data_IF_819127624113
#
_entry.id   IF_819127624113
#
_cell.length_a   1.000
_cell.length_b   1.000
_cell.length_c   1.000
_cell.angle_alpha   90.00
_cell.angle_beta   90.00
_cell.angle_gamma   90.00
#
_symmetry.space_group_name_H-M   'P 1'
#
loop_
_entity.id
_entity.type
_entity.pdbx_description
1 polymer ?
#
# COMPACT_ATOMS: atom_id res chain seq x y z
N UNK A 1 -12.28 10.57 -20.63
CA UNK A 1 -13.80 10.22 -20.84
C UNK A 1 -14.98 10.27 -19.71
N UNK A 2 -16.21 10.10 -20.29
CA UNK A 2 -17.36 11.36 -19.35
C UNK A 2 -17.73 9.45 -18.78
N UNK A 3 -18.73 9.68 -17.87
CA UNK A 3 -19.43 8.64 -17.41
C UNK A 3 -20.61 7.58 -17.98
N UNK A 4 -20.71 8.28 -19.36
CA UNK A 4 -21.55 7.55 -20.11
C UNK A 4 -20.84 6.42 -21.08
N UNK A 5 -19.27 6.71 -20.86
CA UNK A 5 -18.47 5.49 -21.31
C UNK A 5 -18.55 4.30 -21.02
N UNK A 6 -18.29 3.32 -21.94
CA UNK A 6 -18.43 1.95 -21.61
C UNK A 6 -17.19 0.97 -22.33
N UNK A 7 -16.57 -0.08 -22.29
CA UNK A 7 -16.18 -1.19 -22.86
C UNK A 7 -14.80 -0.11 -23.75
N UNK A 8 -14.63 1.24 -23.37
CA UNK A 8 -13.42 2.10 -23.91
C UNK A 8 -12.09 1.45 -23.33
N UNK A 9 -11.16 1.71 -24.27
CA UNK A 9 -9.74 1.63 -23.92
C UNK A 9 -8.64 2.83 -24.71
N UNK A 10 -7.85 3.30 -24.08
CA UNK A 10 -6.89 4.04 -24.84
C UNK A 10 -5.36 3.18 -24.61
N UNK A 11 -4.42 2.85 -25.63
CA UNK A 11 -3.54 1.81 -26.22
C UNK A 11 -2.59 2.70 -26.67
N UNK A 12 -1.47 2.40 -25.83
CA UNK A 12 -0.06 3.01 -26.39
C UNK A 12 0.03 4.74 -26.55
N UNK A 13 -1.18 4.97 -25.89
CA UNK A 13 -0.76 6.49 -25.79
C UNK A 13 -0.12 7.24 -24.51
N UNK A 14 0.44 8.59 -25.34
CA UNK A 14 1.06 9.99 -24.29
C UNK A 14 0.07 10.55 -24.23
N UNK A 15 -0.33 10.60 -22.61
CA UNK A 15 -0.94 11.86 -22.08
C UNK A 15 -0.16 12.99 -21.67
N UNK A 16 -0.40 13.75 -22.20
CA UNK A 16 0.12 15.14 -21.69
C UNK A 16 -0.36 15.68 -20.50
N UNK A 17 -0.76 15.99 -19.19
CA UNK A 17 -1.76 16.26 -18.64
C UNK A 17 -2.79 15.29 -18.13
N UNK A 18 -2.10 14.12 -17.60
CA UNK A 18 -2.60 13.42 -16.70
C UNK A 18 -4.16 12.59 -18.02
N UNK A 19 -4.95 11.57 -17.24
CA UNK A 19 -5.90 10.67 -18.54
C UNK A 19 -7.14 11.07 -16.56
N UNK A 20 -8.68 11.06 -17.28
CA UNK A 20 -9.78 11.07 -16.89
C UNK A 20 -9.99 9.88 -17.13
N UNK A 21 -10.49 8.95 -16.60
CA UNK A 21 -11.25 7.26 -16.76
C UNK A 21 -12.88 7.72 -15.92
N UNK A 22 -13.83 7.22 -16.71
CA UNK A 22 -15.23 7.13 -16.08
C UNK A 22 -16.06 6.03 -16.77
N UNK A 23 -17.36 6.02 -16.00
CA UNK A 23 -17.97 4.71 -16.49
C UNK A 23 -17.62 3.43 -15.62
N UNK A 24 -17.73 2.81 -16.52
CA UNK A 24 -17.59 1.29 -16.10
C UNK A 24 -17.11 0.20 -17.51
N UNK A 25 -15.96 -0.35 -16.60
CA UNK A 25 -15.22 -1.63 -18.42
C UNK A 25 -14.18 -0.80 -19.06
N UNK A 26 -13.76 0.24 -18.52
CA UNK A 26 -12.69 1.03 -19.48
C UNK A 26 -11.42 0.56 -18.94
N UNK A 27 -10.48 1.09 -19.79
CA UNK A 27 -8.81 0.78 -19.27
C UNK A 27 -8.02 1.96 -21.00
N UNK A 28 -6.53 1.95 -19.60
CA UNK A 28 -5.32 2.50 -19.87
C UNK A 28 -4.41 1.62 -20.11
N UNK A 29 -3.79 1.06 -21.13
CA UNK A 29 -2.95 0.50 -20.93
C UNK A 29 -1.84 1.15 -21.98
N UNK A 30 -0.64 0.31 -21.69
CA UNK A 30 0.90 1.01 -22.43
C UNK A 30 0.88 2.59 -22.20
N UNK A 31 1.85 2.64 -23.23
CA UNK A 31 2.69 4.40 -23.21
C UNK A 31 2.67 5.37 -21.45
N UNK A 32 2.16 6.26 -21.54
CA UNK A 32 3.20 7.25 -20.49
C UNK A 32 2.21 8.27 -20.13
N UNK A 33 1.85 8.54 -19.01
CA UNK A 33 1.04 9.57 -18.49
C UNK A 33 1.82 10.35 -17.48
N UNK A 34 1.73 11.24 -18.15
CA UNK A 34 2.34 13.00 -17.52
C UNK A 34 1.66 13.42 -16.56
N UNK A 35 1.51 13.87 -15.44
CA UNK A 35 0.41 14.74 -14.53
C UNK A 35 0.52 16.14 -15.19
N UNK A 36 -0.81 16.73 -14.89
CA UNK A 36 -0.86 18.31 -15.01
C UNK A 36 0.49 18.91 -14.72
N UNK A 37 1.54 19.71 -14.92
CA UNK A 37 1.95 20.64 -14.88
C UNK A 37 2.01 21.41 -13.80
N UNK A 38 2.52 22.02 -12.78
CA UNK A 38 1.73 23.00 -11.71
C UNK A 38 1.53 24.71 -12.00
N UNK A 39 0.46 24.87 -12.32
CA UNK A 39 0.17 27.00 -12.18
C UNK A 39 -0.17 27.00 -10.83
N UNK A 40 0.90 26.61 -9.65
CA UNK A 40 0.62 27.20 -8.58
C UNK A 40 0.05 26.38 -7.18
N UNK A 41 -0.99 25.62 -7.40
CA UNK A 41 -2.06 25.38 -6.11
C UNK A 41 -1.90 23.68 -6.08
N UNK A 42 -0.67 23.00 -6.85
CA UNK A 42 -0.89 21.19 -6.40
C UNK A 42 -1.60 20.89 -7.01
N UNK A 43 -1.52 20.81 -8.72
CA UNK A 43 -1.55 19.86 -9.63
C UNK A 43 -0.98 18.28 -9.82
N UNK A 44 -0.97 17.28 -9.44
CA UNK A 44 -0.18 16.37 -9.50
C UNK A 44 -0.90 14.57 -9.86
N UNK A 45 -2.30 15.02 -9.97
CA UNK A 45 -3.17 14.05 -10.18
C UNK A 45 -2.57 13.55 -11.42
N UNK A 46 -2.43 12.27 -12.08
CA UNK A 46 -1.75 11.68 -13.45
C UNK A 46 -3.15 10.65 -13.97
N UNK A 47 -3.81 10.34 -12.72
CA UNK A 47 -4.87 9.14 -12.93
C UNK A 47 -6.32 9.87 -12.08
N UNK A 48 -7.56 10.04 -13.03
CA UNK A 48 -8.50 10.82 -12.20
C UNK A 48 -9.37 9.74 -12.56
N UNK A 49 -10.20 8.86 -12.05
CA UNK A 49 -11.26 8.23 -12.10
C UNK A 49 -12.11 9.10 -11.34
N UNK A 50 -13.38 9.10 -12.41
CA UNK A 50 -14.87 10.15 -11.87
C UNK A 50 -16.11 9.50 -12.86
N UNK A 51 -17.42 9.90 -12.44
CA UNK A 51 -18.43 9.86 -12.76
C UNK A 51 -18.40 7.95 -12.61
N UNK A 52 -18.61 7.24 -12.28
CA UNK A 52 -18.27 6.00 -12.15
C UNK A 52 -19.62 5.17 -11.60
N UNK A 53 -19.86 4.51 -13.25
CA UNK A 53 -21.48 3.28 -13.05
C UNK A 53 -21.15 2.26 -12.52
N UNK A 54 -20.03 1.83 -12.22
CA UNK A 54 -19.26 0.46 -11.72
C UNK A 54 -17.48 0.71 -11.38
N UNK A 55 -16.94 0.03 -10.67
CA UNK A 55 -15.72 -0.60 -10.12
C UNK A 55 -14.86 -1.36 -11.18
N UNK A 56 -15.42 -1.63 -12.51
CA UNK A 56 -13.91 -2.30 -13.65
C UNK A 56 -13.69 -1.51 -13.93
N UNK A 57 -12.19 -1.11 -14.04
CA UNK A 57 -11.21 -0.30 -14.48
C UNK A 57 -9.80 -1.29 -14.46
N UNK A 58 -8.97 -0.86 -15.70
CA UNK A 58 -8.29 -2.02 -16.05
C UNK A 58 -6.86 -0.89 -16.15
N UNK A 59 -5.73 -0.69 -15.73
CA UNK A 59 -4.36 0.37 -15.70
C UNK A 59 -3.49 -0.58 -16.18
N UNK A 60 -2.76 -0.78 -16.88
CA UNK A 60 -1.74 -1.69 -17.52
C UNK A 60 -0.28 -1.43 -18.31
N UNK A 61 0.41 -1.62 -17.68
CA UNK A 61 1.80 -1.84 -18.66
C UNK A 61 2.15 -0.15 -18.74
N UNK A 62 2.04 0.78 -18.16
CA UNK A 62 2.60 1.77 -18.44
C UNK A 62 3.05 3.16 -17.77
N UNK A 63 3.83 4.47 -17.92
CA UNK A 63 4.63 4.64 -16.85
C UNK A 63 3.61 6.09 -16.20
N UNK A 64 4.04 6.12 -15.16
CA UNK A 64 3.52 7.52 -14.89
C UNK A 64 4.07 8.78 -14.33
N UNK A 65 4.50 9.67 -14.78
CA UNK A 65 5.30 11.22 -14.15
C UNK A 65 4.85 12.01 -13.98
N UNK A 66 4.85 12.03 -12.17
CA UNK A 66 4.30 13.09 -11.58
C UNK A 66 5.11 13.80 -10.51
N UNK A 67 5.54 15.22 -10.96
CA UNK A 67 6.23 16.23 -10.56
C UNK A 67 5.51 16.71 -9.19
N UNK A 68 4.11 16.94 -9.98
CA UNK A 68 3.44 17.42 -8.32
C UNK A 68 2.96 16.88 -7.19
N UNK A 69 2.53 17.36 -5.82
CA UNK A 69 1.72 16.71 -4.88
C UNK A 69 0.42 17.08 -4.71
N UNK A 70 0.05 16.60 -5.64
CA UNK A 70 -1.77 16.33 -5.07
C UNK A 70 -2.38 16.47 -3.73
N UNK A 71 -1.39 15.70 -2.93
CA UNK A 71 -1.91 16.00 -1.54
C UNK A 71 -2.75 17.49 -0.66
N UNK A 72 -2.12 18.40 -1.17
CA UNK A 72 -2.28 19.54 -0.76
C UNK A 72 -3.76 19.23 -1.28
N UNK A 73 -4.05 18.98 -2.13
CA UNK A 73 -6.02 19.57 -2.75
C UNK A 73 -6.49 17.69 -1.78
N UNK A 74 -6.41 17.48 -1.17
CA UNK A 74 -6.83 15.71 -0.32
C UNK A 74 -6.39 14.91 -1.41
N UNK A 75 -5.99 14.63 -2.60
CA UNK A 75 -5.77 14.15 -3.73
C UNK A 75 -4.57 12.67 -3.86
N UNK A 76 -4.59 11.93 -4.61
CA UNK A 76 -3.46 11.03 -4.95
C UNK A 76 -2.98 11.35 -6.30
N UNK A 77 -1.81 11.22 -6.52
CA UNK A 77 -1.49 10.72 -8.12
C UNK A 77 -2.16 10.21 -8.60
N UNK A 78 -2.36 8.44 -8.38
CA UNK A 78 -3.95 7.92 -8.83
C UNK A 78 -5.12 8.29 -7.71
N UNK A 79 -6.22 9.13 -8.33
CA UNK A 79 -7.27 9.66 -7.48
C UNK A 79 -8.31 8.83 -7.83
N UNK A 80 -9.32 8.80 -6.85
CA UNK A 80 -10.64 8.25 -6.94
C UNK A 80 -11.55 8.48 -5.83
N UNK A 81 -12.01 9.93 -6.15
CA UNK A 81 -12.50 10.36 -4.68
C UNK A 81 -12.03 10.58 -3.89
N UNK A 82 -10.93 11.12 -3.87
CA UNK A 82 -9.83 11.77 -2.75
C UNK A 82 -10.69 12.92 -2.31
N UNK A 83 -10.89 14.28 -3.03
CA UNK A 83 -11.79 15.58 -3.09
C UNK A 83 -12.91 15.72 -3.98
N UNK A 84 -13.65 14.84 -4.62
CA UNK A 84 -14.48 14.60 -5.46
C UNK A 84 -15.67 13.32 -4.85
N UNK A 85 -16.78 13.24 -5.33
CA UNK A 85 -17.95 12.14 -5.23
C UNK A 85 -17.64 11.33 -6.59
N UNK A 86 -16.52 11.08 -6.82
CA UNK A 86 -16.54 10.20 -7.75
C UNK A 86 -16.96 8.50 -7.34
N UNK A 87 -17.24 7.65 -6.80
CA UNK A 87 -17.69 6.68 -6.14
C UNK A 87 -18.86 7.07 -5.32
N UNK A 88 -20.13 7.06 -5.74
CA UNK A 88 -21.40 7.40 -5.25
C UNK A 88 -22.33 6.49 -5.13
N UNK A 89 -23.51 6.91 -4.89
CA UNK A 89 -24.57 5.70 -4.54
C UNK A 89 -24.98 5.47 -6.27
N UNK A 90 -24.77 6.26 -6.94
CA UNK A 90 -24.81 5.86 -8.40
C UNK A 90 -23.92 5.10 -9.44
N UNK A 91 -22.96 4.42 -8.39
CA UNK A 91 -22.01 3.46 -8.80
C UNK A 91 -22.58 2.32 -7.92
N UNK A 92 -23.65 1.83 -8.86
CA UNK A 92 -24.20 0.60 -8.29
C UNK A 92 -23.90 -0.34 -8.84
N UNK A 93 -22.85 -1.00 -9.74
CA UNK A 93 -22.08 -2.37 -10.12
C UNK A 93 -20.81 -2.41 -9.72
N UNK A 94 -20.69 -3.29 -8.97
CA UNK A 94 -19.37 -3.98 -8.42
C UNK A 94 -17.91 -4.30 -9.68
N UNK A 95 -16.59 -5.12 -9.11
CA UNK A 95 -15.82 -4.45 -10.30
C UNK A 95 -14.51 -4.81 -9.53
N UNK A 96 -13.42 -4.85 -10.10
CA UNK A 96 -11.94 -4.76 -9.71
C UNK A 96 -11.52 -3.20 -10.49
N UNK A 97 -11.08 -2.44 -9.16
CA UNK A 97 -9.92 -1.67 -10.40
C UNK A 97 -8.50 -1.99 -9.97
N UNK A 98 -8.22 -2.37 -11.46
CA UNK A 98 -6.50 -2.66 -11.68
C UNK A 98 -5.79 -2.54 -11.97
N UNK A 99 -4.62 -1.76 -10.95
CA UNK A 99 -3.43 -1.62 -11.50
C UNK A 99 -2.62 -2.16 -11.69
N UNK A 100 -2.03 -2.97 -12.93
CA UNK A 100 -0.43 -3.94 -12.53
C UNK A 100 0.56 -3.36 -13.61
N UNK A 101 1.63 -3.97 -13.36
CA UNK A 101 2.66 -3.26 -14.07
C UNK A 101 3.12 -1.90 -14.49
N UNK A 102 2.73 -0.89 -13.77
CA UNK A 102 3.07 0.36 -13.57
C UNK A 102 4.07 0.93 -12.85
N UNK A 103 5.12 1.61 -13.61
CA UNK A 103 6.30 2.32 -13.01
C UNK A 103 5.69 3.63 -13.21
N UNK A 104 6.03 4.33 -11.67
CA UNK A 104 5.30 5.43 -11.23
C UNK A 104 6.52 6.32 -10.74
N UNK A 105 6.65 7.46 -11.19
CA UNK A 105 7.82 8.51 -10.69
C UNK A 105 6.94 9.62 -9.98
N UNK A 106 7.02 9.92 -9.17
CA UNK A 106 6.38 10.69 -8.55
C UNK A 106 7.12 11.34 -7.04
N UNK A 107 8.31 11.90 -7.06
CA UNK A 107 8.99 12.51 -6.29
C UNK A 107 8.71 13.49 -5.33
N UNK A 108 7.82 14.05 -5.85
CA UNK A 108 6.95 14.86 -4.10
C UNK A 108 5.75 14.82 -3.89
N UNK A 109 5.25 13.50 -4.30
CA UNK A 109 3.39 13.24 -4.21
C UNK A 109 4.11 12.62 -2.29
N UNK A 110 3.19 13.45 -1.63
CA UNK A 110 2.79 12.58 -0.08
C UNK A 110 2.25 11.46 -0.24
N UNK A 111 0.97 11.57 -1.14
CA UNK A 111 -0.34 10.61 -0.97
C UNK A 111 -0.04 9.76 -2.84
N UNK A 112 0.72 9.26 -3.05
CA UNK A 112 0.54 8.29 -4.49
C UNK A 112 -0.60 7.72 -4.85
N UNK A 113 -1.63 7.19 -3.94
CA UNK A 113 -2.20 6.73 -4.14
C UNK A 113 -3.59 6.64 -3.04
N UNK A 114 -5.12 7.17 -3.41
CA UNK A 114 -6.05 7.65 -3.14
C UNK A 114 -7.41 7.04 -3.61
N UNK A 115 -7.74 6.40 -3.37
CA UNK A 115 -8.87 5.70 -3.53
C UNK A 115 -10.27 5.69 -2.33
N UNK A 116 -11.31 6.15 -2.89
CA UNK A 116 -12.42 6.69 -1.54
C UNK A 116 -13.36 6.18 -1.79
N UNK A 117 -14.09 5.31 -1.55
CA UNK A 117 -15.86 4.85 -1.67
C UNK A 117 -16.62 6.45 -0.93
N UNK A 118 -17.28 7.31 -1.76
CA UNK A 118 -18.28 8.13 -0.63
C UNK A 118 -19.97 7.84 -1.13
N UNK A 119 -19.72 6.74 -0.94
CA UNK A 119 -21.35 6.11 -1.14
C UNK A 119 -22.04 5.35 -1.77
N UNK A 120 -21.55 4.50 -2.55
CA UNK A 120 -21.60 2.91 -3.09
C UNK A 120 -22.10 2.11 -1.89
N UNK A 121 -22.99 1.57 -2.59
CA UNK A 121 -23.40 -0.01 -2.08
C UNK A 121 -23.43 -1.11 -2.64
N UNK A 122 -22.67 -1.05 -3.66
CA UNK A 122 -22.53 -2.04 -4.97
C UNK A 122 -21.68 -3.15 -4.08
N UNK A 123 -22.03 -4.17 -3.83
CA UNK A 123 -21.47 -5.59 -3.95
C UNK A 123 -19.92 -5.73 -4.87
N UNK A 124 -18.69 -6.45 -4.41
CA UNK A 124 -18.00 -7.10 -5.26
C UNK A 124 -17.04 -5.56 -5.67
N UNK A 125 -16.96 -4.68 -4.83
CA UNK A 125 -15.73 -3.58 -5.26
C UNK A 125 -14.32 -3.84 -4.50
N UNK A 126 -13.64 -4.13 -5.80
CA UNK A 126 -12.54 -4.98 -5.25
C UNK A 126 -10.95 -3.52 -5.92
N UNK A 127 -10.01 -3.34 -5.50
CA UNK A 127 -8.73 -2.99 -5.55
C UNK A 127 -7.45 -4.12 -5.83
N UNK A 128 -6.97 -3.66 -6.82
CA UNK A 128 -5.82 -4.71 -6.79
C UNK A 128 -4.59 -3.66 -7.59
N UNK A 129 -3.56 -3.35 -6.47
CA UNK A 129 -2.33 -2.45 -7.02
C UNK A 129 -1.23 -3.13 -7.08
N UNK A 130 -0.32 -3.55 -8.20
CA UNK A 130 0.84 -3.67 -8.01
C UNK A 130 1.28 -2.86 -9.04
N UNK A 131 2.48 -1.82 -8.22
CA UNK A 131 3.28 -0.82 -8.77
C UNK A 131 4.40 -0.22 -8.20
N UNK A 132 5.61 -0.22 -8.90
CA UNK A 132 6.88 -0.08 -8.95
C UNK A 132 6.85 1.48 -8.85
N UNK A 133 7.39 2.69 -7.71
CA UNK A 133 7.16 3.41 -7.11
C UNK A 133 8.65 3.66 -6.90
N UNK A 134 9.82 4.04 -7.39
CA UNK A 134 11.07 4.25 -7.09
C UNK A 134 11.58 5.78 -6.15
N UNK A 135 10.50 6.45 -6.19
CA UNK A 135 10.84 7.64 -5.71
C UNK A 135 10.01 7.81 -4.25
N UNK A 136 10.14 8.82 -3.32
CA UNK A 136 10.06 8.88 -2.54
C UNK A 136 10.17 10.64 -1.63
N UNK A 137 9.28 11.21 -1.80
CA UNK A 137 9.11 12.49 -0.64
C UNK A 137 9.96 12.55 0.39
N UNK A 138 10.65 13.24 0.97
CA UNK A 138 11.41 13.42 2.22
C UNK A 138 10.42 13.24 3.42
N UNK A 139 9.09 13.98 3.59
CA UNK A 139 8.25 13.63 3.74
C UNK A 139 6.98 13.12 3.19
N UNK A 140 6.56 11.40 3.72
CA UNK A 140 5.35 11.18 3.09
C UNK A 140 4.36 11.18 4.00
N UNK A 141 2.83 11.52 4.00
CA UNK A 141 1.88 11.42 4.72
C UNK A 141 1.48 10.31 4.34
N UNK A 142 1.33 9.39 3.33
CA UNK A 142 0.82 8.00 3.65
C UNK A 142 1.50 7.18 2.51
N UNK A 143 1.49 6.08 2.65
CA UNK A 143 1.86 4.87 1.13
C UNK A 143 0.72 4.91 0.17
N UNK A 144 -0.70 4.85 0.65
CA UNK A 144 -1.79 4.71 0.42
C UNK A 144 -3.35 4.64 0.68
N UNK A 145 -4.28 5.25 0.70
CA UNK A 145 -4.90 5.70 1.34
C UNK A 145 -6.22 4.95 0.25
N UNK A 146 -7.03 4.15 0.32
CA UNK A 146 -7.92 2.99 -0.17
C UNK A 146 -8.95 2.97 1.02
N UNK A 147 -10.31 3.29 0.73
CA UNK A 147 -11.25 3.79 2.29
C UNK A 147 -12.58 3.77 1.60
N UNK A 148 -13.69 3.46 2.77
CA UNK A 148 -14.91 3.74 2.31
C UNK A 148 -15.10 5.03 3.58
N UNK A 149 -15.52 6.53 3.22
CA UNK A 149 -16.31 6.92 3.83
C UNK A 149 -17.44 7.27 4.30
N UNK A 150 -18.27 6.10 3.38
CA UNK A 150 -19.58 6.29 3.43
C UNK A 150 -19.96 5.05 2.15
N UNK A 151 -21.22 4.49 2.31
CA UNK A 151 -21.81 2.98 1.59
C UNK A 151 -21.09 1.94 2.60
N UNK A 152 -21.13 0.66 1.57
CA UNK A 152 -20.43 -0.50 1.91
C UNK A 152 -18.66 -0.64 2.24
N UNK A 153 -18.33 -1.15 2.66
CA UNK A 153 -16.31 -1.39 2.21
C UNK A 153 -16.44 -1.66 1.29
N UNK A 154 -14.91 -1.98 1.04
CA UNK A 154 -14.08 -2.96 -0.35
C UNK A 154 -14.47 -4.17 0.31
N UNK A 155 -14.42 -5.02 -0.85
CA UNK A 155 -14.67 -6.76 -0.67
C UNK A 155 -13.63 -6.84 -0.40
N UNK A 156 -12.69 -6.48 -1.25
CA UNK A 156 -10.99 -6.95 -1.17
C UNK A 156 -10.04 -5.44 -2.10
N UNK A 157 -8.80 -5.86 -0.76
CA UNK A 157 -7.93 -4.83 -1.93
C UNK A 157 -6.71 -5.66 -1.55
N UNK A 158 -5.91 -5.98 -3.05
CA UNK A 158 -4.18 -6.51 -2.96
C UNK A 158 -3.42 -5.05 -3.06
N UNK A 159 -2.35 -4.95 -2.31
CA UNK A 159 -1.52 -3.58 -2.09
C UNK A 159 -0.49 -3.87 -2.27
N UNK A 160 0.32 -4.16 -3.44
CA UNK A 160 1.82 -4.65 -3.70
C UNK A 160 2.53 -3.00 -4.74
N UNK A 161 3.13 -2.36 -3.52
CA UNK A 161 3.74 -1.21 -3.95
C UNK A 161 5.08 -0.95 -3.56
N UNK A 162 5.91 -1.37 -4.11
CA UNK A 162 7.12 -0.76 -3.91
C UNK A 162 7.28 0.54 -4.15
N UNK A 163 7.89 0.85 -2.29
CA UNK A 163 7.99 2.41 -2.13
C UNK A 163 8.95 2.16 -1.46
N UNK A 164 10.06 3.15 -1.55
CA UNK A 164 11.85 2.91 -0.40
C UNK A 164 10.94 4.56 0.59
N UNK A 165 11.86 3.88 1.57
CA UNK A 165 11.57 4.51 2.61
C UNK A 165 12.79 5.94 2.71
N UNK A 166 12.78 7.07 1.86
CA UNK A 166 13.10 8.25 1.97
C UNK A 166 13.58 9.20 3.66
N UNK A 167 12.52 8.78 4.68
CA UNK A 167 11.80 9.47 6.00
C UNK A 167 11.47 8.18 6.77
N UNK A 168 10.67 9.32 7.57
CA UNK A 168 10.19 8.87 8.98
C UNK A 168 8.77 7.28 8.00
N UNK A 169 8.74 6.10 8.36
CA UNK A 169 7.69 5.22 7.39
C UNK A 169 6.21 5.96 7.64
N UNK A 170 5.84 5.95 6.40
CA UNK A 170 4.35 6.77 6.36
C UNK A 170 3.20 5.60 6.37
N UNK A 171 2.00 5.71 7.27
CA UNK A 171 0.81 4.99 7.20
C UNK A 171 0.26 4.07 5.77
N UNK A 172 -0.08 2.97 5.80
CA UNK A 172 -1.09 2.77 5.01
C UNK A 172 -2.45 2.53 5.86
N UNK A 173 -3.39 3.33 4.70
CA UNK A 173 -4.86 3.26 5.35
C UNK A 173 -5.63 2.23 4.23
N UNK A 174 -6.19 1.15 4.69
CA UNK A 174 -6.91 0.33 3.64
C UNK A 174 -8.14 -0.42 4.80
N UNK A 175 -9.51 0.03 4.14
CA UNK A 175 -10.67 -0.11 4.63
C UNK A 175 -11.48 -1.14 3.29
N UNK A 176 -11.15 -2.65 3.99
CA UNK A 176 -11.63 -3.72 3.14
C UNK A 176 -11.84 -4.95 4.06
N UNK A 177 -12.67 -5.78 3.68
CA UNK A 177 -12.82 -6.91 4.28
C UNK A 177 -11.61 -7.70 4.24
N UNK A 178 -11.58 -7.98 3.00
CA UNK A 178 -9.77 -8.86 2.75
C UNK A 178 -8.68 -7.61 2.44
N UNK A 179 -7.57 -7.83 3.03
CA UNK A 179 -6.51 -7.40 2.60
C UNK A 179 -4.98 -7.99 2.54
N UNK A 180 -4.54 -8.23 1.18
CA UNK A 180 -3.52 -9.33 0.87
C UNK A 180 -2.47 -8.33 0.07
N UNK A 181 -1.50 -9.08 -0.40
CA UNK A 181 -0.10 -8.36 -1.26
C UNK A 181 0.71 -7.53 -0.32
N UNK A 182 0.55 -7.14 1.04
CA UNK A 182 2.01 -6.71 1.72
C UNK A 182 2.30 -7.88 2.37
N UNK A 183 3.94 -7.66 2.33
CA UNK A 183 5.09 -8.35 3.20
C UNK A 183 6.12 -7.29 3.22
N UNK A 184 7.01 -7.62 4.26
CA UNK A 184 8.31 -6.69 4.70
C UNK A 184 8.86 -8.04 5.61
N UNK A 185 9.71 -8.00 5.18
CA UNK A 185 11.02 -9.33 5.71
C UNK A 185 12.41 -8.28 6.30
N UNK A 186 12.97 -9.38 7.22
CA UNK A 186 14.03 -8.15 7.77
C UNK A 186 14.97 -9.61 8.80
N UNK A 187 16.14 -8.93 9.63
CA UNK A 187 16.84 -10.05 10.40
C UNK A 187 17.21 -9.02 11.25
N UNK A 188 17.29 -9.08 12.80
CA UNK A 188 17.03 -8.18 14.09
C UNK A 188 18.33 -9.01 14.48
N UNK A 189 19.48 -9.18 14.92
CA UNK A 189 20.57 -8.79 15.64
C UNK A 189 20.49 -9.01 17.08
N UNK A 190 20.63 -9.98 18.09
CA UNK A 190 20.35 -9.61 19.60
C UNK A 190 21.52 -10.25 20.53
N UNK A 191 22.05 -10.02 21.27
CA UNK A 191 22.92 -10.68 21.68
C UNK A 191 22.26 -10.58 23.49
N UNK A 192 22.34 -12.23 23.78
CA UNK A 192 21.78 -13.03 24.71
C UNK A 192 22.11 -12.25 26.35
N UNK A 193 21.42 -12.14 27.38
CA UNK A 193 21.76 -11.70 28.37
C UNK A 193 21.36 -13.31 29.30
N UNK A 194 22.23 -13.17 30.91
CA UNK A 194 21.58 -14.22 31.84
C UNK A 194 20.08 -13.99 31.84
N UNK A 195 19.70 -14.02 31.43
CA UNK A 195 17.62 -14.27 31.72
C UNK A 195 17.43 -15.05 31.06
N UNK A 196 16.31 -15.42 31.97
CA UNK A 196 14.84 -16.84 31.08
C UNK A 196 14.87 -16.27 29.91
N UNK A 197 14.60 -15.00 29.60
CA UNK A 197 14.00 -14.31 28.53
C UNK A 197 14.17 -13.06 27.91
N UNK A 198 14.40 -12.34 27.11
CA UNK A 198 14.40 -11.29 26.84
C UNK A 198 13.64 -10.86 25.42
N UNK A 199 13.36 -9.08 25.76
CA UNK A 199 12.38 -9.47 24.36
C UNK A 199 12.94 -8.16 23.30
N UNK A 200 13.30 -8.32 22.29
CA UNK A 200 13.94 -7.45 20.77
C UNK A 200 12.34 -6.96 20.43
N UNK A 201 12.27 -5.42 20.10
CA UNK A 201 11.80 -4.60 19.41
C UNK A 201 12.51 -4.70 17.97
N UNK A 202 11.41 -4.93 16.87
CA UNK A 202 11.38 -4.84 15.48
C UNK A 202 11.06 -3.73 15.18
N UNK A 203 10.80 -2.52 14.04
CA UNK A 203 9.86 -1.91 13.77
C UNK A 203 9.70 -1.75 11.56
N UNK A 204 8.58 -1.68 11.50
CA UNK A 204 8.12 -1.82 9.73
C UNK A 204 8.55 -0.72 9.47
N UNK A 205 9.47 -0.73 8.35
CA UNK A 205 9.47 -0.29 7.12
C UNK A 205 7.97 0.25 6.28
N UNK A 206 7.27 -0.33 6.41
CA UNK A 206 6.06 -0.33 5.83
C UNK A 206 5.31 -0.18 6.68
N UNK A 207 4.36 0.86 7.30
CA UNK A 207 3.68 0.48 8.36
C UNK A 207 1.94 0.21 7.40
N UNK A 208 1.97 -1.49 8.04
CA UNK A 208 0.62 -2.03 7.53
C UNK A 208 -0.96 -1.17 8.12
N UNK A 209 -1.91 -1.43 7.36
CA UNK A 209 -3.16 -1.32 8.00
C UNK A 209 -3.60 -1.33 8.62
N UNK A 210 -3.29 -3.02 9.53
CA UNK A 210 -3.79 -3.59 10.74
C UNK A 210 -2.60 -4.82 10.50
N UNK A 211 -2.29 -4.97 12.12
CA UNK A 211 -1.51 -5.98 12.69
C UNK A 211 -1.35 -7.24 11.64
N UNK A 212 -0.32 -7.57 11.05
CA UNK A 212 0.06 -8.45 10.15
C UNK A 212 0.30 -9.77 10.81
N UNK A 213 0.23 -10.54 9.79
CA UNK A 213 0.91 -12.12 9.96
C UNK A 213 2.05 -12.19 10.26
N UNK A 214 2.53 -12.90 11.54
CA UNK A 214 4.58 -12.93 11.31
C UNK A 214 5.05 -14.21 11.21
N UNK A 215 6.32 -14.63 11.04
CA UNK A 215 7.12 -15.44 10.29
C UNK A 215 8.09 -14.98 11.18
N UNK A 216 8.79 -16.28 11.85
CA UNK A 216 10.21 -16.31 12.58
C UNK A 216 11.39 -17.48 11.85
N UNK A 217 12.14 -17.39 11.93
CA UNK A 217 13.08 -18.10 11.55
C UNK A 217 14.94 -17.77 12.26
N UNK A 218 15.07 -18.13 12.98
CA UNK A 218 16.28 -17.96 14.23
C UNK A 218 17.57 -18.83 13.32
N UNK A 219 18.71 -18.27 13.26
CA UNK A 219 20.09 -18.88 13.57
C UNK A 219 20.79 -18.43 14.30
N UNK A 220 21.43 -19.62 15.20
CA UNK A 220 22.01 -19.70 16.47
C UNK A 220 23.58 -19.89 15.87
N UNK A 221 24.12 -19.08 16.45
CA UNK A 221 25.49 -19.24 16.22
C UNK A 221 26.52 -19.92 17.34
N UNK A 222 25.80 -20.18 17.97
CA UNK A 222 26.45 -21.24 19.24
C UNK A 222 25.85 -22.68 19.38
N UNK A 223 26.17 -23.76 19.88
CA UNK A 223 25.95 -24.74 20.31
C UNK A 223 25.87 -24.75 22.25
N UNK A 224 24.52 -25.30 22.84
CA UNK A 224 24.85 -25.28 23.94
C UNK A 224 22.59 -25.27 24.68
N UNK A 225 22.28 -23.91 24.21
CA UNK A 225 20.89 -23.68 25.11
C UNK A 225 19.81 -24.12 23.97
N UNK A 226 18.94 -24.78 24.39
CA UNK A 226 17.53 -24.74 23.51
C UNK A 226 17.45 -22.98 23.46
N UNK A 227 17.19 -22.31 22.72
CA UNK A 227 16.92 -20.93 22.69
C UNK A 227 15.54 -21.19 21.63
N UNK A 228 14.29 -20.61 21.91
CA UNK A 228 13.14 -20.21 21.41
C UNK A 228 13.01 -19.05 20.51
N UNK A 229 12.32 -18.74 19.82
CA UNK A 229 11.63 -17.14 19.76
C UNK A 229 10.05 -17.05 19.03
N UNK A 230 9.46 -16.59 19.32
CA UNK A 230 8.45 -16.02 19.57
C UNK A 230 7.54 -14.68 19.85
N UNK A 231 6.56 -14.07 18.41
CA UNK A 231 6.15 -12.80 18.80
C UNK A 231 5.62 -12.61 20.03
N UNK A 232 5.42 -11.98 20.87
CA UNK A 232 4.38 -11.49 21.83
C UNK A 232 3.36 -10.38 21.82
N UNK A 233 3.88 -9.36 20.45
CA UNK A 233 3.05 -8.02 20.53
C UNK A 233 3.05 -8.21 18.55
N UNK A 234 2.30 -8.02 18.44
CA UNK A 234 2.26 -6.76 16.91
C UNK A 234 1.09 -5.85 16.79
N UNK A 235 1.61 -5.26 16.21
CA UNK A 235 0.70 -4.18 15.85
C UNK A 235 1.49 -3.35 14.22
N UNK A 236 0.90 -2.12 13.67
CA UNK A 236 0.62 -1.93 12.24
C UNK A 236 2.37 -1.65 12.04
N UNK A 237 3.14 -0.97 13.16
CA UNK A 237 4.44 -0.52 13.16
C UNK A 237 5.48 -1.12 13.72
N UNK A 238 5.31 -2.58 13.97
CA UNK A 238 6.74 -2.85 14.20
C UNK A 238 5.71 -4.73 15.16
N UNK A 239 7.02 -5.05 15.84
CA UNK A 239 6.15 -6.22 17.16
C UNK A 239 7.69 -6.72 18.00
N UNK A 240 7.16 -6.93 18.94
CA UNK A 240 8.22 -7.35 19.59
C UNK A 240 8.41 -9.10 19.98
N UNK A 241 9.85 -9.69 19.36
CA UNK A 241 10.19 -10.61 19.73
C UNK A 241 10.12 -10.96 20.97
N UNK A 242 10.09 -12.20 21.45
CA UNK A 242 10.62 -12.79 22.67
C UNK A 242 11.49 -13.73 22.43
N UNK A 243 12.89 -13.90 22.76
CA UNK A 243 14.02 -14.84 23.07
C UNK A 243 13.56 -15.33 24.58
N UNK A 244 13.48 -16.77 24.45
CA UNK A 244 13.65 -17.79 25.28
C UNK A 244 13.98 -19.17 25.36
N UNK A 245 14.23 -19.51 26.96
CA UNK A 245 15.09 -21.01 26.82
C UNK A 245 13.96 -21.42 27.67
N UNK A 246 13.53 -22.57 28.05
CA UNK A 246 12.80 -23.70 29.20
C UNK A 246 13.39 -24.51 30.22
N UNK A 247 14.76 -24.12 30.24
CA UNK A 247 15.77 -25.08 31.31
C UNK A 247 16.84 -24.50 32.43
N UNK A 248 16.27 -22.76 32.16
CA UNK A 248 17.21 -22.10 33.21
C UNK A 248 17.23 -20.58 32.44
N UNK A 249 18.30 -20.26 32.63
CA UNK A 249 18.92 -18.85 32.05
C UNK A 249 19.59 -19.21 30.67
N UNK A 250 19.40 -17.88 29.77
CA UNK A 250 20.29 -18.25 28.81
C UNK A 250 21.72 -17.82 28.71
N UNK A 251 22.92 -18.19 28.23
CA UNK A 251 24.22 -17.99 28.15
C UNK A 251 23.92 -16.46 27.71
N UNK A 252 24.59 -15.65 28.61
CA UNK A 252 25.12 -14.52 28.36
C UNK A 252 25.81 -14.09 26.79
N UNK A 253 26.09 -13.23 26.26
CA UNK A 253 26.96 -12.99 25.29
C UNK A 253 26.69 -14.03 24.13
N UNK A 254 25.82 -14.66 23.52
CA UNK A 254 25.49 -15.65 22.63
C UNK A 254 24.99 -14.80 21.47
N UNK A 255 25.10 -14.07 20.17
CA UNK A 255 24.88 -13.56 19.16
C UNK A 255 23.64 -14.36 18.42
N UNK A 256 22.35 -14.25 18.00
CA UNK A 256 21.36 -14.55 18.07
C UNK A 256 20.43 -13.35 16.44
N UNK A 257 20.86 -14.30 15.56
CA UNK A 257 19.99 -13.90 14.59
C UNK A 257 18.72 -14.43 14.28
N UNK A 258 17.39 -12.66 14.41
CA UNK A 258 16.62 -13.53 13.99
C UNK A 258 15.96 -12.93 12.81
N UNK A 259 15.37 -13.64 11.78
CA UNK A 259 15.15 -13.57 10.77
C UNK A 259 13.77 -13.35 10.60
N UNK A 260 13.04 -12.66 10.19
CA UNK A 260 11.45 -12.44 10.61
C UNK A 260 10.91 -12.15 9.19
N UNK A 261 9.64 -12.35 8.81
CA UNK A 261 8.60 -11.86 7.76
C UNK A 261 7.30 -11.55 8.47
N UNK A 262 6.67 -10.66 8.04
CA UNK A 262 5.44 -9.61 8.56
C UNK A 262 4.51 -9.78 7.14
N UNK A 263 3.27 -10.81 7.20
CA UNK A 263 2.84 -10.72 5.64
C UNK A 263 1.14 -10.12 6.60
N UNK A 264 0.27 -9.52 5.15
CA UNK A 264 -0.75 -8.96 5.04
C UNK A 264 -1.16 -10.42 3.87
N UNK A 265 -2.15 -11.40 3.80
CA UNK A 265 -2.46 -11.85 3.19
C UNK A 265 -3.86 -13.07 3.02
N UNK A 266 -4.77 -12.17 3.20
CA UNK A 266 -5.94 -12.80 3.89
C UNK A 266 -7.19 -13.55 2.85
#
# INVERSE_FOLDING_TARGET
MHGNVEHCQYVNCIHRNGVTISGNHNSVRGGTVFAPALAATGNGVAISINEMRGTSFLFEGFKIIADGDPSTTSRGVIDCGGNSVSMSADTILGGCMTFRDIDMSAPNARIPIKIVNRGSTATGKCVDIKINCPDSPVTRSSNGIIQSLSGTQFDRVRFEVDLPNAGAPAGTTIDAAKVCGMTEGGTVAAVTTATTFQDVPITFNRRFPKAPSMRLNGNLSAAGVNIFYTPISITTNGATLRIYTTGGSMTAGVAVNLMWEAILNE
#
